data_IF_927690951056
#
_entry.id   IF_927690951056
#
_cell.length_a   1.000
_cell.length_b   1.000
_cell.length_c   1.000
_cell.angle_alpha   90.00
_cell.angle_beta   90.00
_cell.angle_gamma   90.00
#
_symmetry.space_group_name_H-M   'P 1'
#
loop_
_entity.id
_entity.type
_entity.pdbx_description
1 polymer ?
#
# COMPACT_ATOMS: atom_id res chain seq x y z
N UNK A 1 4.60 -10.30 -6.45
CA UNK A 1 4.84 -10.71 -7.64
C UNK A 1 5.67 -10.02 -8.60
N UNK A 2 5.61 -9.01 -8.88
CA UNK A 2 6.59 -8.09 -9.96
C UNK A 2 7.84 -7.99 -9.29
N UNK A 3 8.09 -8.13 -8.24
CA UNK A 3 9.44 -8.12 -7.52
C UNK A 3 10.30 -9.30 -7.52
N UNK A 4 9.75 -10.59 -7.34
CA UNK A 4 9.99 -12.26 -7.89
C UNK A 4 10.45 -12.31 -9.20
N UNK A 5 9.61 -11.81 -10.13
CA UNK A 5 10.24 -11.59 -11.78
C UNK A 5 11.59 -10.71 -12.32
N UNK A 6 11.55 -9.53 -11.65
CA UNK A 6 12.62 -8.99 -11.93
C UNK A 6 14.15 -9.84 -11.25
N UNK A 7 14.03 -10.07 -10.13
CA UNK A 7 15.23 -10.94 -9.66
C UNK A 7 15.43 -12.25 -10.03
N UNK A 8 14.40 -13.09 -10.78
CA UNK A 8 14.93 -14.08 -10.98
C UNK A 8 15.14 -13.87 -12.84
N UNK A 9 14.88 -13.13 -13.34
CA UNK A 9 15.35 -12.73 -14.74
C UNK A 9 17.06 -11.99 -14.75
N UNK A 10 17.22 -11.30 -13.59
CA UNK A 10 18.79 -11.08 -13.34
C UNK A 10 19.45 -12.34 -12.97
N UNK A 11 19.25 -13.27 -12.19
CA UNK A 11 19.63 -14.37 -11.25
C UNK A 11 20.01 -15.28 -13.08
N UNK A 12 18.61 -15.68 -13.95
CA UNK A 12 19.07 -16.50 -15.27
C UNK A 12 19.79 -15.66 -15.95
N UNK A 13 20.31 -14.61 -15.86
CA UNK A 13 21.29 -13.81 -16.92
C UNK A 13 22.17 -14.29 -16.12
N UNK A 14 22.40 -13.91 -15.14
CA UNK A 14 23.69 -14.34 -14.50
C UNK A 14 24.37 -15.76 -14.69
N UNK A 15 23.29 -17.25 -14.44
CA UNK A 15 23.66 -18.15 -14.56
C UNK A 15 23.41 -18.26 -15.95
N UNK A 16 23.39 -17.88 -17.24
CA UNK A 16 23.80 -17.82 -18.05
C UNK A 16 25.18 -17.86 -18.62
N UNK A 17 25.65 -16.44 -18.26
CA UNK A 17 26.47 -15.36 -19.13
C UNK A 17 28.16 -16.33 -17.81
N UNK A 18 27.68 -16.76 -16.50
CA UNK A 18 28.92 -17.79 -15.88
C UNK A 18 29.08 -19.21 -16.61
N UNK A 19 27.67 -19.86 -16.90
CA UNK A 19 28.14 -20.98 -17.49
C UNK A 19 28.54 -21.03 -18.61
N UNK A 20 28.48 -19.38 -19.66
CA UNK A 20 28.97 -19.45 -20.98
C UNK A 20 30.98 -19.37 -20.76
N UNK A 21 30.90 -18.59 -19.57
CA UNK A 21 32.70 -18.29 -19.63
C UNK A 21 33.04 -19.20 -18.86
N UNK A 22 32.74 -20.38 -18.34
CA UNK A 22 33.56 -21.03 -17.59
C UNK A 22 32.90 -22.45 -18.29
N UNK A 23 32.48 -22.82 -19.49
CA UNK A 23 31.95 -23.74 -19.93
C UNK A 23 31.41 -24.66 -19.01
N UNK A 24 31.30 -24.91 -18.10
CA UNK A 24 30.61 -25.25 -16.58
C UNK A 24 29.17 -25.02 -16.26
N UNK A 25 29.09 -25.95 -15.82
CA UNK A 25 27.29 -26.14 -15.40
C UNK A 25 27.46 -24.97 -14.10
N UNK A 26 26.53 -23.97 -14.23
CA UNK A 26 26.44 -23.26 -13.09
C UNK A 26 25.23 -22.81 -12.46
N UNK A 27 24.74 -22.67 -11.44
CA UNK A 27 23.68 -22.75 -11.23
C UNK A 27 23.26 -21.27 -9.76
N UNK A 28 22.05 -20.27 -9.61
CA UNK A 28 22.12 -19.53 -8.90
C UNK A 28 21.20 -19.70 -8.08
N UNK A 29 21.47 -19.59 -6.89
CA UNK A 29 20.41 -19.84 -5.60
C UNK A 29 19.80 -18.47 -4.85
N UNK A 30 18.93 -18.12 -4.55
CA UNK A 30 18.76 -16.74 -3.86
C UNK A 30 18.81 -16.93 -1.98
N UNK A 31 19.73 -15.93 -1.51
CA UNK A 31 19.98 -15.71 -0.27
C UNK A 31 21.52 -16.72 -0.14
N UNK A 32 21.78 -16.63 1.41
CA UNK A 32 22.75 -17.23 1.91
C UNK A 32 22.56 -18.86 1.82
N UNK A 33 23.10 -19.50 0.88
CA UNK A 33 22.96 -21.33 0.78
C UNK A 33 24.52 -21.48 1.13
N UNK A 34 24.35 -22.14 2.53
CA UNK A 34 25.09 -23.13 2.49
C UNK A 34 24.85 -24.63 2.13
N UNK A 35 25.28 -24.82 0.54
CA UNK A 35 25.66 -26.07 0.10
C UNK A 35 26.62 -27.02 0.34
N UNK A 36 26.07 -28.53 1.10
CA UNK A 36 26.83 -29.05 1.33
C UNK A 36 27.52 -30.02 0.30
N UNK A 37 27.41 -29.25 -0.94
CA UNK A 37 28.18 -30.00 -1.96
C UNK A 37 29.90 -29.78 -2.10
N UNK A 38 30.47 -30.70 -1.84
CA UNK A 38 32.13 -30.89 -1.70
C UNK A 38 32.35 -30.62 -2.95
N UNK A 39 31.67 -31.07 -4.13
CA UNK A 39 32.31 -31.06 -5.13
C UNK A 39 31.87 -29.74 -6.53
N UNK A 40 31.61 -28.66 -5.72
CA UNK A 40 31.53 -27.61 -6.46
C UNK A 40 31.60 -26.46 -5.84
N UNK A 41 32.35 -25.20 -6.29
CA UNK A 41 32.83 -23.69 -6.14
C UNK A 41 31.43 -22.66 -5.71
N UNK A 42 31.79 -22.07 -4.50
CA UNK A 42 30.41 -21.44 -3.96
C UNK A 42 30.91 -19.70 -4.19
N UNK A 43 30.06 -19.27 -4.66
CA UNK A 43 30.72 -17.16 -4.86
C UNK A 43 29.42 -16.47 -4.83
N UNK A 44 29.62 -15.93 -3.12
CA UNK A 44 28.14 -14.91 -3.05
C UNK A 44 28.35 -13.85 -3.95
N UNK A 45 26.95 -13.38 -4.61
CA UNK A 45 26.78 -12.42 -5.19
C UNK A 45 26.21 -11.01 -3.57
N UNK A 46 27.27 -10.73 -3.64
CA UNK A 46 26.72 -9.64 -2.46
C UNK A 46 27.35 -8.12 -2.35
N UNK A 47 26.36 -7.16 -1.96
CA UNK A 47 27.33 -5.43 -1.68
C UNK A 47 27.41 -5.31 0.00
N UNK A 48 28.45 -5.08 -0.01
CA UNK A 48 29.23 -5.07 1.57
C UNK A 48 29.08 -6.28 2.01
N UNK A 49 28.13 -6.18 3.73
CA UNK A 49 27.66 -7.49 4.07
C UNK A 49 26.65 -7.84 3.61
N UNK A 50 26.01 -7.76 2.59
CA UNK A 50 24.43 -8.12 2.18
C UNK A 50 24.82 -8.70 1.23
N UNK A 51 24.29 -10.61 1.08
CA UNK A 51 24.47 -11.45 0.20
C UNK A 51 22.74 -11.32 -0.52
N UNK A 52 22.87 -11.58 -1.53
CA UNK A 52 21.64 -11.69 -2.67
C UNK A 52 21.29 -12.93 -2.92
N UNK A 53 22.62 -13.52 -3.24
CA UNK A 53 22.52 -15.10 -3.65
C UNK A 53 23.50 -15.68 -3.91
N UNK A 54 23.79 -16.88 -4.25
CA UNK A 54 25.23 -17.38 -3.99
C UNK A 54 24.86 -18.13 -5.73
N UNK A 55 26.30 -18.05 -6.19
CA UNK A 55 26.29 -19.09 -7.65
C UNK A 55 27.38 -20.39 -7.49
N UNK A 56 26.89 -21.26 -7.74
CA UNK A 56 27.39 -22.70 -7.83
C UNK A 56 27.61 -23.26 -8.89
N UNK A 57 29.75 -23.31 -8.68
CA UNK A 57 29.57 -23.95 -10.15
C UNK A 57 30.08 -24.76 -10.09
N UNK A 58 30.06 -26.25 -10.55
CA UNK A 58 30.29 -27.76 -10.36
C UNK A 58 31.71 -27.83 -11.03
N UNK A 59 32.92 -29.02 -10.07
CA UNK A 59 33.92 -28.97 -10.29
C UNK A 59 34.33 -28.10 -8.90
N UNK A 60 35.48 -29.22 -8.55
CA UNK A 60 36.07 -29.02 -7.64
C UNK A 60 37.77 -27.78 -7.60
N UNK A 61 37.78 -27.75 -9.60
CA UNK A 61 38.73 -27.17 -9.88
C UNK A 61 38.92 -25.90 -9.91
N UNK A 62 39.89 -24.50 -9.08
CA UNK A 62 39.91 -23.64 -9.05
C UNK A 62 40.07 -22.95 -10.11
N UNK A 63 39.27 -22.19 -10.35
CA UNK A 63 39.24 -21.45 -11.72
C UNK A 63 40.66 -20.41 -12.09
N UNK A 64 41.11 -20.23 -12.93
CA UNK A 64 42.32 -19.65 -13.82
C UNK A 64 41.65 -18.02 -12.85
N UNK A 65 43.15 -17.45 -12.91
CA UNK A 65 43.08 -16.04 -12.71
C UNK A 65 42.03 -15.05 -13.39
N UNK A 66 42.37 -15.27 -14.75
CA UNK A 66 41.29 -14.33 -16.04
C UNK A 66 39.75 -15.03 -15.47
N UNK A 67 39.63 -16.18 -15.08
CA UNK A 67 38.22 -16.67 -15.42
C UNK A 67 37.78 -15.97 -13.58
N UNK A 68 38.35 -16.35 -12.70
CA UNK A 68 38.13 -15.23 -11.73
C UNK A 68 37.68 -14.45 -11.51
N UNK A 69 38.95 -13.05 -11.89
CA UNK A 69 38.45 -11.46 -12.29
C UNK A 69 37.26 -11.12 -12.91
N UNK A 70 36.85 -12.07 -14.12
CA UNK A 70 35.78 -11.89 -14.97
C UNK A 70 34.07 -12.33 -14.55
N UNK A 71 34.14 -13.46 -13.79
CA UNK A 71 33.41 -13.64 -12.62
C UNK A 71 32.92 -12.88 -11.57
N UNK A 72 33.79 -12.08 -10.85
CA UNK A 72 33.99 -11.74 -9.91
C UNK A 72 33.17 -10.29 -10.37
N UNK A 73 33.49 -9.73 -11.29
CA UNK A 73 32.87 -8.62 -11.98
C UNK A 73 31.45 -8.84 -12.21
N UNK A 74 30.96 -10.11 -13.15
CA UNK A 74 29.93 -9.86 -13.68
C UNK A 74 28.92 -10.21 -11.85
N UNK A 75 29.52 -11.10 -10.94
CA UNK A 75 28.77 -10.71 -9.58
C UNK A 75 28.62 -9.51 -8.71
N UNK A 76 29.63 -9.20 -9.12
CA UNK A 76 29.23 -7.16 -8.69
C UNK A 76 28.71 -6.44 -9.53
N UNK A 77 28.38 -6.43 -10.85
CA UNK A 77 27.26 -6.25 -11.88
C UNK A 77 25.92 -6.52 -11.16
N UNK A 78 25.33 -7.91 -10.67
CA UNK A 78 24.31 -8.37 -10.75
C UNK A 78 24.26 -8.24 -9.21
N UNK A 79 24.76 -8.21 -8.16
CA UNK A 79 24.84 -7.35 -6.75
C UNK A 79 23.99 -6.42 -6.99
N UNK A 80 24.84 -5.25 -7.51
CA UNK A 80 24.62 -3.67 -7.92
C UNK A 80 22.93 -3.66 -8.36
N UNK A 81 23.07 -4.52 -9.55
CA UNK A 81 21.32 -4.22 -10.09
C UNK A 81 20.42 -4.96 -9.29
N UNK A 82 20.44 -6.22 -8.35
CA UNK A 82 19.99 -6.37 -7.27
C UNK A 82 19.54 -5.35 -6.13
N UNK A 83 20.41 -4.71 -5.73
CA UNK A 83 20.42 -3.70 -4.82
C UNK A 83 19.93 -2.65 -5.24
N UNK A 84 19.49 -1.93 -6.35
CA UNK A 84 18.62 -1.04 -7.16
C UNK A 84 17.34 -1.42 -7.44
N UNK A 85 17.25 -2.90 -7.99
CA UNK A 85 16.11 -3.06 -7.98
C UNK A 85 15.28 -3.02 -6.48
N UNK A 86 16.17 -3.50 -5.30
CA UNK A 86 15.26 -3.48 -4.42
C UNK A 86 15.44 -2.24 -3.91
N UNK A 87 16.11 -1.36 -3.92
CA UNK A 87 16.09 0.19 -3.30
C UNK A 87 14.97 1.19 -3.90
N UNK A 88 14.71 0.91 -5.08
CA UNK A 88 14.09 1.19 -5.85
C UNK A 88 12.06 0.51 -5.66
N UNK A 89 12.21 -0.74 -5.11
CA UNK A 89 11.31 -1.35 -4.60
C UNK A 89 10.84 -0.51 -3.51
N UNK A 90 11.41 -0.68 -2.91
CA UNK A 90 11.46 -0.10 -1.10
C UNK A 90 11.13 1.52 -1.29
N UNK A 91 11.72 2.33 -1.81
CA UNK A 91 11.27 3.71 -2.07
C UNK A 91 9.83 3.53 -2.52
N UNK A 92 9.08 3.20 -3.94
CA UNK A 92 8.35 2.77 -4.35
C UNK A 92 6.72 2.95 -3.35
N UNK A 93 7.11 1.65 -2.24
CA UNK A 93 6.08 1.27 -1.15
C UNK A 93 6.21 2.59 -0.42
N UNK A 94 7.41 2.95 0.31
CA UNK A 94 7.17 4.23 0.82
C UNK A 94 6.86 5.16 0.57
N UNK A 95 6.76 5.58 -0.55
CA UNK A 95 5.98 6.33 -1.08
C UNK A 95 4.54 6.38 -1.22
N UNK A 96 3.95 5.26 -1.70
CA UNK A 96 2.98 4.62 -1.25
C UNK A 96 2.14 4.88 -0.14
N UNK A 97 2.87 4.64 0.83
CA UNK A 97 2.22 4.82 2.37
C UNK A 97 2.32 6.30 2.97
N UNK A 98 3.50 6.68 2.27
CA UNK A 98 3.18 8.07 2.53
C UNK A 98 2.22 9.31 1.90
N UNK A 99 1.70 8.58 0.37
CA UNK A 99 0.77 9.11 -0.24
C UNK A 99 -0.89 9.47 0.70
N UNK A 100 -1.05 7.60 0.99
CA UNK A 100 -2.05 7.11 1.71
C UNK A 100 -2.29 7.53 3.29
N UNK A 101 -1.50 7.70 3.94
CA UNK A 101 -1.14 8.85 5.07
C UNK A 101 -1.55 10.06 5.04
N UNK A 102 -0.61 10.61 3.63
CA UNK A 102 -1.16 12.18 3.43
C UNK A 102 -2.76 12.41 3.21
N UNK A 103 -3.41 11.37 2.09
CA UNK A 103 -4.52 11.14 2.00
C UNK A 103 -5.89 11.21 2.98
N UNK A 104 -5.41 10.25 3.80
CA UNK A 104 -6.30 9.59 5.35
C UNK A 104 -6.26 11.46 6.21
N UNK A 105 -5.08 11.86 6.36
CA UNK A 105 -4.62 13.34 6.67
C UNK A 105 -5.84 14.23 6.36
N UNK A 106 -5.83 14.29 5.18
CA UNK A 106 -6.45 15.25 4.61
C UNK A 106 -8.09 15.14 4.84
N UNK A 107 -8.58 14.11 4.37
CA UNK A 107 -9.77 13.31 4.53
C UNK A 107 -10.26 13.96 6.50
N UNK A 108 -9.68 13.21 7.43
CA UNK A 108 -9.70 13.62 8.30
C UNK A 108 -9.70 15.10 8.64
N UNK A 109 -8.99 16.10 7.94
CA UNK A 109 -9.24 17.51 8.09
C UNK A 109 -10.77 18.01 7.51
N UNK A 110 -11.06 17.50 6.63
CA UNK A 110 -12.19 18.10 5.87
C UNK A 110 -13.16 17.32 6.65
N UNK A 111 -13.29 16.48 6.99
CA UNK A 111 -14.45 15.83 7.67
C UNK A 111 -14.47 16.33 9.01
N UNK A 112 -13.41 16.91 9.92
CA UNK A 112 -13.31 17.80 11.46
C UNK A 112 -13.96 19.23 10.58
N UNK A 113 -13.52 19.38 10.03
CA UNK A 113 -14.18 21.07 9.15
C UNK A 113 -16.04 20.73 8.73
N UNK A 114 -16.40 20.43 8.13
CA UNK A 114 -17.91 20.10 7.82
C UNK A 114 -18.33 19.46 9.26
N UNK A 115 -17.80 18.49 10.08
CA UNK A 115 -18.56 18.46 11.28
C UNK A 115 -19.09 19.78 11.96
N UNK A 116 -17.72 20.57 12.19
CA UNK A 116 -17.73 21.41 12.97
C UNK A 116 -19.30 22.59 12.64
N UNK A 117 -19.61 22.64 11.69
CA UNK A 117 -20.23 23.74 10.99
C UNK A 117 -21.75 23.44 11.44
N UNK A 118 -22.37 22.28 11.51
CA UNK A 118 -23.54 22.47 11.78
C UNK A 118 -23.41 21.80 13.56
N UNK A 119 -22.64 21.15 13.71
CA UNK A 119 -22.52 21.67 15.24
C UNK A 119 -22.37 23.07 16.19
N UNK A 120 -21.81 23.76 15.61
CA UNK A 120 -21.86 25.18 16.05
C UNK A 120 -23.15 25.85 15.67
N UNK A 121 -23.90 25.89 14.74
CA UNK A 121 -25.06 26.46 14.19
C UNK A 121 -26.43 25.78 15.62
N UNK A 122 -26.04 24.26 15.60
CA UNK A 122 -26.68 23.26 16.57
C UNK A 122 -27.05 24.08 18.22
N UNK A 123 -25.28 24.40 18.21
CA UNK A 123 -25.29 24.69 20.11
C UNK A 123 -25.34 26.23 19.85
N UNK A 124 -25.40 27.21 18.98
CA UNK A 124 -26.21 28.43 18.55
C UNK A 124 -27.19 28.55 18.80
N UNK A 125 -28.44 27.90 18.33
CA UNK A 125 -29.75 28.16 18.40
C UNK A 125 -29.65 27.45 19.65
N UNK A 126 -29.31 26.23 19.83
CA UNK A 126 -29.69 25.65 21.38
C UNK A 126 -29.47 26.76 22.54
N UNK A 127 -28.33 27.19 22.46
CA UNK A 127 -27.99 28.51 23.43
C UNK A 127 -28.93 29.93 23.42
N UNK A 128 -29.57 30.11 22.00
CA UNK A 128 -30.32 30.95 22.08
C UNK A 128 -31.82 30.92 22.78
N UNK A 129 -32.23 29.58 22.06
CA UNK A 129 -33.54 28.98 22.95
C UNK A 129 -33.16 28.73 24.85
N UNK A 130 -32.51 28.49 25.16
CA UNK A 130 -32.57 28.22 26.52
C UNK A 130 -32.01 29.65 27.31
N UNK A 131 -31.42 30.71 26.72
CA UNK A 131 -30.94 32.45 27.58
C UNK A 131 -32.20 33.31 27.24
N UNK A 132 -33.03 33.07 25.94
CA UNK A 132 -34.08 34.25 25.70
C UNK A 132 -35.15 33.55 24.84
N UNK A 133 -35.59 32.31 25.21
CA UNK A 133 -37.04 32.70 24.52
C UNK A 133 -38.24 32.59 24.71
N UNK A 134 -38.36 33.37 25.98
CA UNK A 134 -39.38 34.30 26.18
C UNK A 134 -39.41 35.74 25.13
N UNK A 135 -38.54 36.07 24.52
CA UNK A 135 -38.47 37.12 23.79
C UNK A 135 -38.02 36.79 22.42
N UNK A 136 -38.22 35.44 22.20
CA UNK A 136 -38.21 35.09 20.53
C UNK A 136 -39.87 34.67 20.47
N UNK A 137 -40.08 35.34 18.91
CA UNK A 137 -41.67 34.87 18.59
C UNK A 137 -42.04 33.04 18.50
N UNK A 138 -43.33 33.06 18.30
CA UNK A 138 -42.96 31.25 17.72
C UNK A 138 -42.91 30.52 16.59
N UNK A 139 -42.46 31.69 15.50
CA UNK A 139 -42.28 31.51 14.13
C UNK A 139 -40.41 31.13 14.31
N UNK A 140 -39.76 32.08 15.08
CA UNK A 140 -38.47 32.19 15.11
C UNK A 140 -37.96 31.17 16.18
N UNK A 141 -38.59 30.75 17.39
CA UNK A 141 -38.29 29.62 17.67
C UNK A 141 -38.43 28.06 17.01
N UNK A 142 -39.69 27.80 16.29
CA UNK A 142 -40.07 26.90 15.68
C UNK A 142 -38.61 26.96 14.51
N UNK A 143 -38.32 28.11 13.70
CA UNK A 143 -37.41 27.65 13.17
C UNK A 143 -36.40 27.41 13.57
N UNK A 144 -35.79 28.18 14.96
CA UNK A 144 -34.18 26.98 15.58
C UNK A 144 -34.69 25.65 16.05
N UNK A 145 -35.55 25.30 16.13
CA UNK A 145 -36.10 24.02 16.14
C UNK A 145 -35.43 23.06 14.73
N UNK A 146 -36.24 23.55 13.59
CA UNK A 146 -36.09 23.09 12.78
C UNK A 146 -34.42 23.00 12.39
N UNK A 147 -33.68 23.85 12.25
CA UNK A 147 -32.67 23.99 12.12
C UNK A 147 -32.04 22.89 13.01
N UNK A 148 -31.72 23.03 13.77
CA UNK A 148 -31.15 21.86 14.83
C UNK A 148 -31.48 20.65 14.69
N UNK A 149 -32.46 20.15 14.26
CA UNK A 149 -33.09 18.76 13.74
C UNK A 149 -32.64 18.63 12.51
N UNK A 150 -32.58 19.14 11.39
CA UNK A 150 -32.24 19.20 10.15
C UNK A 150 -30.49 19.16 10.30
N UNK A 151 -29.72 20.01 10.53
CA UNK A 151 -28.66 20.15 11.11
C UNK A 151 -27.76 18.26 12.04
N UNK A 152 -28.77 18.20 12.58
CA UNK A 152 -28.60 16.81 13.26
C UNK A 152 -28.70 15.32 12.72
N UNK A 153 -29.80 16.02 11.88
CA UNK A 153 -30.03 14.63 10.75
C UNK A 153 -28.93 14.45 9.48
N UNK A 154 -28.55 15.51 9.29
CA UNK A 154 -27.12 15.66 8.25
C UNK A 154 -25.99 15.12 8.75
N UNK A 155 -25.90 15.34 9.93
CA UNK A 155 -24.54 14.89 10.90
C UNK A 155 -24.80 13.38 10.93
N UNK A 156 -25.72 13.16 11.30
CA UNK A 156 -26.13 11.65 11.61
C UNK A 156 -26.26 10.75 10.21
N UNK A 157 -26.75 11.43 9.34
CA UNK A 157 -26.25 10.74 7.79
C UNK A 157 -24.43 11.04 7.57
N UNK A 158 -23.97 11.72 7.80
CA UNK A 158 -22.41 11.92 7.61
C UNK A 158 -21.67 10.75 8.43
N UNK A 159 -22.31 10.68 9.71
CA UNK A 159 -21.70 9.42 10.20
C UNK A 159 -21.92 8.22 9.77
N UNK A 160 -22.81 7.67 9.32
CA UNK A 160 -23.80 6.66 8.49
C UNK A 160 -22.47 6.58 7.49
N UNK A 161 -22.18 7.51 6.21
CA UNK A 161 -21.47 7.35 5.26
C UNK A 161 -20.04 7.39 5.77
N UNK A 162 -19.65 7.50 6.84
CA UNK A 162 -18.62 7.12 7.15
C UNK A 162 -18.03 5.89 7.86
N UNK A 163 -18.99 5.51 8.39
CA UNK A 163 -19.29 3.91 8.70
C UNK A 163 -19.24 3.05 7.49
N UNK A 164 -19.75 3.25 6.94
CA UNK A 164 -19.58 2.65 5.29
C UNK A 164 -18.69 2.46 4.55
N UNK A 165 -18.03 3.62 4.41
CA UNK A 165 -16.44 3.70 3.90
C UNK A 165 -15.70 3.06 4.51
N UNK A 166 -15.40 3.09 5.92
CA UNK A 166 -14.67 2.35 6.69
C UNK A 166 -15.15 0.82 6.63
N UNK A 167 -16.33 0.57 6.38
CA UNK A 167 -16.84 -0.98 6.18
C UNK A 167 -15.65 -1.70 4.98
N UNK A 168 -16.10 -0.78 3.51
CA UNK A 168 -15.58 -0.89 2.28
C UNK A 168 -14.18 -0.91 2.96
N UNK A 169 -13.27 -0.59 3.16
CA UNK A 169 -11.99 -0.24 3.33
C UNK A 169 -10.89 -1.48 4.24
N UNK A 170 -11.97 -2.39 5.01
CA UNK A 170 -11.87 -3.12 6.03
C UNK A 170 -12.39 -4.56 4.94
N UNK A 171 -12.39 -4.20 4.31
CA UNK A 171 -13.19 -5.47 3.03
C UNK A 171 -14.39 -6.21 4.24
N UNK A 172 -14.85 -5.62 4.71
CA UNK A 172 -15.94 -6.18 5.57
C UNK A 172 -17.51 -5.91 5.34
N UNK A 173 -17.60 -5.30 4.09
CA UNK A 173 -19.00 -4.72 3.31
C UNK A 173 -19.47 -6.35 2.74
N UNK A 174 -20.36 -6.86 3.29
CA UNK A 174 -21.45 -7.77 3.12
C UNK A 174 -22.47 -7.05 1.66
N UNK A 175 -22.41 -7.44 0.55
CA UNK A 175 -23.48 -6.55 -0.46
C UNK A 175 -24.76 -7.63 -0.54
N UNK A 176 -25.98 -7.01 0.48
CA UNK A 176 -27.10 -7.73 -0.08
C UNK A 176 -27.70 -7.39 -0.98
N UNK A 177 -27.52 -8.50 -1.89
CA UNK A 177 -28.09 -8.17 -3.64
C UNK A 177 -29.46 -8.86 -3.47
N UNK A 178 -30.46 -8.06 -3.64
CA UNK A 178 -32.10 -8.94 -4.27
C UNK A 178 -32.18 -8.54 -5.72
N UNK A 179 -33.09 -9.31 -6.38
CA UNK A 179 -33.70 -9.07 -7.88
C UNK A 179 -34.62 -7.84 -6.92
N UNK A 180 -34.98 -6.42 -7.76
CA UNK A 180 -35.66 -5.20 -7.83
C UNK A 180 -36.43 -5.20 -9.14
N UNK A 181 -36.98 -4.53 -9.90
CA UNK A 181 -37.59 -4.27 -10.91
C UNK A 181 -37.09 -2.82 -11.03
N UNK A 182 -36.43 -2.44 -12.37
CA UNK A 182 -35.41 -1.20 -12.79
C UNK A 182 -36.34 0.14 -12.29
N UNK A 183 -37.47 -0.39 -12.39
CA UNK A 183 -38.78 0.87 -12.08
C UNK A 183 -39.11 1.56 -10.70
N UNK A 184 -38.83 0.26 -10.13
CA UNK A 184 -38.85 0.40 -8.61
C UNK A 184 -37.29 1.75 -8.47
N UNK A 185 -36.44 0.70 -8.72
CA UNK A 185 -35.28 1.96 -8.35
C UNK A 185 -35.41 2.67 -8.53
N UNK A 186 -35.85 3.08 -10.13
CA UNK A 186 -35.67 4.86 -10.95
C UNK A 186 -36.47 5.62 -10.13
N UNK A 187 -37.68 4.84 -9.21
CA UNK A 187 -38.84 5.59 -8.83
C UNK A 187 -38.48 6.10 -7.10
N UNK A 188 -37.69 5.31 -6.92
CA UNK A 188 -36.95 5.20 -5.38
C UNK A 188 -35.74 6.12 -5.06
N UNK A 189 -35.50 6.69 -6.41
CA UNK A 189 -33.93 7.27 -6.68
C UNK A 189 -34.43 8.98 -7.16
N UNK A 190 -35.79 9.03 -7.56
CA UNK A 190 -36.41 10.05 -8.01
C UNK A 190 -37.53 10.65 -6.76
N UNK A 191 -37.23 9.92 -5.34
CA UNK A 191 -37.66 11.05 -4.12
C UNK A 191 -36.64 11.76 -3.03
#
# INVERSE_FOLDING_TARGET
>A
LQKATSDDKIFQTVRTQVGKLLDRHASVLPGVTASNRRDALHYPIKVQDRVYGTVIIEGSEPLEAFENSVLLSILGECALALENSRNTAEKEEAKLQAESEKLRANLLRSISHDLRTPLTAISGNASILLSDSENLDADARKQMYGDIYDDSAWLHNLVENLLAVTKIEEGRMELKTQLQLVEEIVSEAMQ
#
